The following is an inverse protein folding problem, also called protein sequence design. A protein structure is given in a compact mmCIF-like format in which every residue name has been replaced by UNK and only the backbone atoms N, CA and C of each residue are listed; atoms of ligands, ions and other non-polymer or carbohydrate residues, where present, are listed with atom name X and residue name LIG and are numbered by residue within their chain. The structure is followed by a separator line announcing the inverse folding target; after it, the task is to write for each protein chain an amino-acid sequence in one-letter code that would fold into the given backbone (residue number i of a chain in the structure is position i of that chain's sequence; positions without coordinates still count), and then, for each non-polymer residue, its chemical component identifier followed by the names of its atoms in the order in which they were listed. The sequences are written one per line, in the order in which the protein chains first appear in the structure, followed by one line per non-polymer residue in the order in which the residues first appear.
data_IF_030999751362
#
_entry.id   IF_030999751362
#
_cell.length_a   1.000
_cell.length_b   1.000
_cell.length_c   1.000
_cell.angle_alpha   90.00
_cell.angle_beta   90.00
_cell.angle_gamma   90.00
#
_symmetry.space_group_name_H-M   'P 1'
#
loop_
_entity.id
_entity.type
_entity.pdbx_description
1 polymer ?
#
# COMPACT_ATOMS: atom_id res chain seq x y z
N UNK A 1 -20.96 -13.68 -30.34
CA UNK A 1 -20.14 -12.63 -29.72
C UNK A 1 -19.50 -13.28 -28.52
N UNK A 2 -17.93 -14.16 -29.09
CA UNK A 2 -17.45 -14.30 -28.26
C UNK A 2 -17.09 -13.79 -27.11
N UNK A 3 -17.44 -13.62 -25.64
CA UNK A 3 -17.10 -13.13 -24.45
C UNK A 3 -15.35 -13.57 -24.29
N UNK A 4 -14.61 -12.90 -24.85
CA UNK A 4 -13.17 -12.97 -24.19
C UNK A 4 -13.24 -13.05 -22.97
N UNK A 5 -12.39 -13.91 -22.22
CA UNK A 5 -12.35 -14.17 -20.80
C UNK A 5 -11.49 -12.27 -20.09
N UNK A 6 -12.18 -12.47 -19.32
CA UNK A 6 -11.31 -10.52 -18.69
C UNK A 6 -9.90 -11.20 -18.45
N UNK A 7 -9.70 -12.05 -17.71
CA UNK A 7 -8.28 -12.65 -17.81
C UNK A 7 -7.07 -12.76 -19.11
N UNK A 8 -8.02 -12.61 -20.87
CA UNK A 8 -7.34 -12.62 -21.62
C UNK A 8 -7.41 -11.31 -22.66
N UNK A 9 -7.84 -10.13 -21.47
CA UNK A 9 -7.98 -8.44 -21.73
C UNK A 9 -6.45 -7.93 -21.62
N UNK A 10 -5.80 -8.67 -20.82
CA UNK A 10 -4.68 -7.99 -20.42
C UNK A 10 -3.30 -8.79 -20.92
N UNK A 11 -2.09 -8.32 -22.22
CA UNK A 11 -0.76 -8.97 -22.20
C UNK A 11 0.61 -9.17 -20.83
N UNK A 12 0.89 -10.06 -21.43
CA UNK A 12 1.83 -10.03 -19.60
C UNK A 12 2.32 -8.84 -19.13
N UNK A 13 3.26 -7.86 -20.15
CA UNK A 13 3.33 -6.70 -19.60
C UNK A 13 2.19 -5.69 -18.96
N UNK A 14 1.04 -5.88 -19.17
CA UNK A 14 0.52 -5.10 -18.99
C UNK A 14 -0.08 -5.74 -17.55
N UNK A 15 -0.26 -6.85 -17.33
CA UNK A 15 -0.53 -7.62 -16.13
C UNK A 15 0.33 -7.59 -15.03
N UNK A 16 1.86 -6.99 -15.82
CA UNK A 16 3.08 -7.31 -14.17
C UNK A 16 2.77 -5.63 -14.06
N UNK A 17 2.43 -4.65 -14.66
CA UNK A 17 2.47 -3.03 -14.70
C UNK A 17 1.19 -2.90 -13.63
N UNK A 18 0.13 -3.25 -14.17
CA UNK A 18 -1.11 -3.65 -13.39
C UNK A 18 -1.01 -4.21 -12.02
N UNK A 19 -0.54 -5.38 -12.07
CA UNK A 19 -0.11 -6.04 -10.83
C UNK A 19 0.54 -4.80 -9.60
N UNK A 20 1.96 -4.36 -10.23
CA UNK A 20 2.50 -3.17 -9.41
C UNK A 20 1.80 -1.96 -8.45
N UNK A 21 0.88 -1.39 -10.06
CA UNK A 21 0.21 -0.18 -9.33
C UNK A 21 -0.92 -0.82 -8.26
N UNK A 22 -1.96 -1.95 -8.42
CA UNK A 22 -2.34 -2.06 -7.40
C UNK A 22 -1.51 -2.75 -6.15
N UNK A 23 -0.30 -3.20 -5.90
CA UNK A 23 0.28 -3.14 -4.39
C UNK A 23 0.44 -2.16 -4.19
N UNK A 24 0.69 -1.02 -5.26
CA UNK A 24 1.32 0.43 -4.78
C UNK A 24 0.39 0.82 -3.93
N UNK A 25 -1.21 0.69 -4.33
CA UNK A 25 -2.30 1.24 -3.88
C UNK A 25 -2.48 0.55 -2.77
N UNK A 26 -2.27 -0.74 -2.31
CA UNK A 26 -2.51 -1.64 -1.03
C UNK A 26 -1.51 -0.73 0.07
N UNK A 27 -0.58 -0.74 -0.62
CA UNK A 27 1.00 -0.38 0.52
C UNK A 27 -0.10 1.11 0.78
N UNK A 28 -0.01 2.09 0.42
CA UNK A 28 -0.83 3.27 0.58
C UNK A 28 -2.02 3.67 1.47
N UNK A 29 -2.89 2.35 1.06
CA UNK A 29 -4.02 2.33 1.73
C UNK A 29 -4.03 1.97 3.27
N UNK A 30 -2.64 0.87 3.58
CA UNK A 30 -2.26 0.52 4.80
C UNK A 30 -1.12 1.75 5.53
N UNK A 31 -0.26 2.61 4.61
CA UNK A 31 -0.25 3.73 5.55
C UNK A 31 -1.13 4.81 5.59
N UNK A 32 -2.09 4.99 4.96
CA UNK A 32 -3.18 5.50 5.41
C UNK A 32 -3.96 5.09 6.46
N UNK A 33 -4.19 3.93 6.39
CA UNK A 33 -4.90 3.40 7.66
C UNK A 33 -3.81 3.38 9.12
N UNK A 34 -2.74 3.09 8.77
CA UNK A 34 -1.90 2.96 10.49
C UNK A 34 -1.84 4.21 10.70
N UNK A 35 -1.60 5.85 9.94
CA UNK A 35 -1.75 6.85 10.24
C UNK A 35 -2.80 7.16 10.88
N UNK A 36 -4.03 7.02 10.94
CA UNK A 36 -5.14 7.62 10.88
C UNK A 36 -5.55 6.78 12.27
N UNK A 37 -5.35 5.42 12.48
CA UNK A 37 -5.30 4.93 13.54
C UNK A 37 -3.91 5.27 15.20
N UNK A 38 -3.40 5.81 14.09
CA UNK A 38 -2.18 6.57 15.53
C UNK A 38 -2.68 7.88 15.96
N UNK A 39 -1.87 8.12 17.75
CA UNK A 39 -2.23 9.29 18.39
C UNK A 39 -1.12 10.42 17.52
N UNK A 40 -0.73 10.41 16.57
CA UNK A 40 0.63 11.37 15.84
C UNK A 40 1.58 10.78 15.51
N UNK A 41 2.75 11.08 15.66
CA UNK A 41 4.19 10.62 15.64
C UNK A 41 4.93 11.99 16.80
N UNK A 42 6.29 11.38 17.14
CA UNK A 42 6.73 12.71 17.83
C UNK A 42 8.38 11.72 18.08
N UNK A 43 9.48 12.40 16.64
CA UNK A 43 10.58 12.26 16.52
C UNK A 43 11.38 13.86 16.89
N UNK A 44 12.87 13.30 17.06
CA UNK A 44 13.83 14.32 16.72
C UNK A 44 13.93 15.46 16.44
N UNK A 45 13.19 15.39 14.90
CA UNK A 45 13.29 16.32 14.16
C UNK A 45 11.89 16.72 13.45
N UNK A 46 10.59 16.06 14.03
CA UNK A 46 9.62 16.19 13.36
C UNK A 46 8.81 15.80 14.23
N UNK A 47 7.19 16.21 14.13
CA UNK A 47 6.29 16.33 14.95
C UNK A 47 4.87 16.06 14.17
N UNK A 48 4.62 14.86 14.07
CA UNK A 48 2.98 14.81 13.61
C UNK A 48 1.77 14.65 14.82
N UNK A 49 0.97 15.61 14.64
CA UNK A 49 -0.24 15.54 15.61
C UNK A 49 -1.40 14.99 14.82
N UNK A 50 -2.45 13.96 15.57
CA UNK A 50 -3.45 13.60 14.81
C UNK A 50 -4.69 14.62 14.50
N UNK A 51 -4.03 15.62 13.89
CA UNK A 51 -5.77 15.82 14.07
C UNK A 51 -7.21 15.86 13.70
N UNK A 52 -7.17 14.45 12.34
CA UNK A 52 -8.48 13.97 12.54
C UNK A 52 -9.45 13.42 13.06
N UNK A 53 -10.62 14.26 12.70
CA UNK A 53 -12.22 13.56 13.98
C UNK A 53 -12.40 12.56 14.04
N UNK A 54 -12.73 12.15 14.78
CA UNK A 54 -13.83 10.81 14.90
C UNK A 54 -14.32 10.27 13.47
N UNK A 55 -15.31 11.82 13.40
CA UNK A 55 -16.28 11.64 12.07
C UNK A 55 -15.28 11.66 10.78
N UNK A 56 -14.16 11.86 10.59
CA UNK A 56 -13.55 12.05 9.79
C UNK A 56 -12.78 10.58 9.56
N UNK A 57 -12.37 9.96 10.27
CA UNK A 57 -11.46 8.84 10.55
C UNK A 57 -12.35 7.52 9.95
N UNK A 58 -13.89 7.65 10.73
CA UNK A 58 -14.76 6.70 10.08
C UNK A 58 -15.51 6.55 8.31
N UNK A 59 -14.98 7.64 8.13
CA UNK A 59 -15.41 8.11 6.30
C UNK A 59 -14.31 7.72 5.58
N UNK A 60 -12.81 7.88 6.23
CA UNK A 60 -11.50 7.32 5.55
C UNK A 60 -11.50 5.86 5.53
N UNK A 61 -11.68 5.15 7.10
CA UNK A 61 -12.00 3.70 6.79
C UNK A 61 -12.82 3.01 5.93
N UNK A 62 -14.05 3.29 6.06
CA UNK A 62 -14.99 2.98 4.96
C UNK A 62 -14.62 3.56 3.82
N UNK A 63 -13.94 4.47 3.09
CA UNK A 63 -13.79 4.84 1.37
C UNK A 63 -12.21 3.44 1.75
N UNK A 64 -11.15 3.18 2.50
CA UNK A 64 -10.77 2.08 2.45
C UNK A 64 -11.23 1.19 2.08
N UNK A 65 -11.91 0.38 2.62
CA UNK A 65 -12.87 -0.57 2.68
C UNK A 65 -13.07 -1.17 1.55
N UNK A 66 -14.18 0.41 0.87
CA UNK A 66 -14.73 0.52 -0.67
C UNK A 66 -13.58 0.22 -1.84
N UNK A 67 -12.68 0.59 -1.37
CA UNK A 67 -11.34 0.61 -2.36
C UNK A 67 -10.10 -0.79 -2.03
N UNK A 68 -10.38 -1.22 -1.14
CA UNK A 68 -10.16 -2.87 -0.82
C UNK A 68 -10.87 -3.99 -1.53
N UNK A 69 -11.82 -3.97 -1.21
CA UNK A 69 -13.23 -4.51 -1.93
C UNK A 69 -13.09 -4.48 -3.41
N UNK A 70 -12.56 -3.36 -4.02
CA UNK A 70 -12.74 -3.05 -5.46
C UNK A 70 -11.38 -3.65 -5.83
N UNK A 71 -10.45 -3.57 -5.58
CA UNK A 71 -9.00 -4.23 -5.66
C UNK A 71 -9.08 -5.45 -5.63
N UNK A 72 -9.90 -6.15 -4.74
CA UNK A 72 -9.67 -7.45 -4.99
C UNK A 72 -11.19 -8.04 -6.36
N UNK A 73 -11.46 -7.52 -6.27
CA UNK A 73 -12.29 -7.54 -7.39
C UNK A 73 -11.77 -7.88 -8.67
N UNK A 74 -11.13 -6.67 -8.82
CA UNK A 74 -10.53 -6.52 -10.20
C UNK A 74 -9.29 -7.66 -10.44
N UNK A 75 -8.69 -8.05 -9.20
CA UNK A 75 -6.93 -8.52 -9.05
C UNK A 75 -7.46 -10.28 -9.35
N UNK A 76 -9.01 -10.43 -9.22
CA UNK A 76 -9.55 -12.09 -9.34
C UNK A 76 -9.99 -11.85 -10.77
N UNK A 77 -10.44 -10.75 -11.56
CA UNK A 77 -11.19 -10.51 -12.70
C UNK A 77 -9.47 -10.71 -13.63
N UNK A 78 -8.92 -9.83 -12.77
CA UNK A 78 -8.34 -9.59 -14.28
C UNK A 78 -6.26 -11.00 -14.15
N UNK A 79 -7.01 -11.77 -13.27
CA UNK A 79 -5.76 -13.03 -12.75
C UNK A 79 -4.23 -12.36 -12.66
N UNK A 80 -4.67 -10.92 -11.81
CA UNK A 80 -3.27 -10.62 -10.81
C UNK A 80 -2.44 -11.45 -10.49
N UNK A 81 -1.11 -11.26 -9.94
CA UNK A 81 -0.43 -11.92 -9.44
C UNK A 81 0.02 -12.17 -7.98
N UNK A 82 -0.43 -12.03 -7.09
CA UNK A 82 -0.76 -11.68 -5.43
C UNK A 82 1.24 -12.44 -5.42
N UNK A 83 1.80 -11.32 -4.62
CA UNK A 83 2.86 -11.43 -4.15
C UNK A 83 2.97 -11.62 -2.95
N UNK A 84 3.82 -12.60 -2.44
CA UNK A 84 3.66 -13.00 -1.01
C UNK A 84 5.52 -12.18 -0.50
N UNK A 85 5.09 -11.26 0.41
CA UNK A 85 6.11 -10.62 0.95
C UNK A 85 6.42 -11.37 2.84
N UNK A 86 7.47 -11.69 3.10
CA UNK A 86 7.61 -11.78 4.60
C UNK A 86 7.76 -10.05 5.18
N UNK A 87 7.25 -10.26 6.30
CA UNK A 87 7.21 -8.74 7.01
C UNK A 87 9.01 -8.41 7.85
N UNK A 88 9.34 -10.04 7.96
CA UNK A 88 10.98 -9.31 8.41
C UNK A 88 11.78 -9.06 7.16
N UNK A 89 11.90 -9.70 6.24
CA UNK A 89 12.35 -9.34 4.85
C UNK A 89 12.27 -7.57 4.59
N UNK A 90 10.57 -7.14 5.15
CA UNK A 90 10.79 -5.58 4.98
C UNK A 90 11.50 -5.01 6.02
N UNK A 91 11.14 -5.32 7.33
CA UNK A 91 11.97 -4.53 8.48
C UNK A 91 13.15 -4.37 8.16
N UNK A 92 13.99 -5.96 7.66
CA UNK A 92 15.36 -5.83 7.48
C UNK A 92 15.79 -4.74 6.44
N UNK A 93 15.00 -4.47 5.26
CA UNK A 93 14.95 -3.94 4.05
C UNK A 93 15.22 -2.64 4.58
N UNK A 94 14.21 -1.96 5.51
CA UNK A 94 13.93 -0.04 5.87
C UNK A 94 15.08 -0.02 7.02
N UNK A 95 15.01 -1.28 7.79
CA UNK A 95 16.39 -0.97 8.69
C UNK A 95 17.49 -0.72 7.82
N UNK A 96 17.94 -1.29 6.97
CA UNK A 96 19.07 -1.17 6.35
C UNK A 96 19.39 -0.23 5.71
N UNK A 97 18.35 0.70 4.95
CA UNK A 97 18.00 2.17 3.88
C UNK A 97 18.11 2.86 5.29
N UNK A 98 17.79 2.74 6.11
CA UNK A 98 17.82 3.97 7.84
C UNK A 98 19.07 3.88 7.66
N UNK A 99 19.83 2.89 7.85
CA UNK A 99 21.58 2.69 8.75
C UNK A 99 22.55 2.97 7.06
N UNK A 100 22.23 3.01 5.79
CA UNK A 100 23.19 3.68 4.75
C UNK A 100 22.83 5.09 5.07
N UNK A 101 21.73 5.59 5.03
CA UNK A 101 21.47 6.99 5.47
C UNK A 101 22.38 7.95 6.68
N UNK A 102 22.52 6.90 7.62
CA UNK A 102 22.84 7.63 9.08
C UNK A 102 24.62 7.78 8.48
N UNK A 103 25.42 6.09 7.99
CA UNK A 103 26.57 6.06 7.70
C UNK A 103 27.13 7.04 6.52
N UNK A 104 26.33 7.37 5.54
CA UNK A 104 26.51 8.33 4.55
C UNK A 104 26.73 9.66 5.35
N UNK A 105 25.77 10.23 6.04
CA UNK A 105 26.03 11.56 6.49
C UNK A 105 27.08 11.55 7.79
N UNK A 106 27.50 10.69 7.96
CA UNK A 106 29.09 10.87 8.32
C UNK A 106 30.35 11.34 7.87
N UNK A 107 30.30 11.46 6.67
CA UNK A 107 31.08 12.20 5.34
C UNK A 107 31.42 13.31 5.93
#
# INVERSE_FOLDING_TARGET
MNKESPASMLNEPQRRGLSSTFRILEEMLLEIETMINSDGFEGNLMVIENDVSPEAREKILMIIELVREKLKSLSKQLALEIKQTKMSSQILADLSYCWEILEGSKA
#
